data_IF_308460054100
#
_entry.id   IF_308460054100
#
_cell.length_a   1.000
_cell.length_b   1.000
_cell.length_c   1.000
_cell.angle_alpha   90.00
_cell.angle_beta   90.00
_cell.angle_gamma   90.00
#
_symmetry.space_group_name_H-M   'P 1'
#
loop_
_entity.id
_entity.type
_entity.pdbx_description
1 polymer ?
#
# COMPACT_ATOMS: atom_id res chain seq x y z
N UNK A 1 23.55 10.46 60.21
CA UNK A 1 24.09 10.59 59.08
C UNK A 1 23.43 10.98 57.81
N UNK A 2 24.09 12.38 57.05
CA UNK A 2 23.58 12.15 55.60
C UNK A 2 23.98 11.20 54.81
N UNK A 3 23.53 10.77 53.69
CA UNK A 3 22.99 12.06 52.65
C UNK A 3 22.20 11.56 51.16
N UNK A 4 21.61 12.47 50.92
CA UNK A 4 20.47 12.89 49.70
C UNK A 4 21.31 12.15 48.15
N UNK A 5 20.54 11.92 47.49
CA UNK A 5 21.05 11.68 45.90
C UNK A 5 21.41 12.70 45.57
N UNK A 6 22.50 12.09 43.93
CA UNK A 6 23.05 13.13 43.18
C UNK A 6 22.15 12.96 41.86
N UNK A 7 21.19 13.47 41.25
CA UNK A 7 20.58 14.04 40.18
C UNK A 7 21.55 14.09 39.19
N UNK A 8 22.44 13.68 38.10
CA UNK A 8 23.02 14.48 37.31
C UNK A 8 22.25 15.07 36.28
N UNK A 9 22.25 16.09 36.68
CA UNK A 9 21.65 17.60 35.25
C UNK A 9 22.85 17.78 34.92
N UNK A 10 22.56 18.33 33.09
CA UNK A 10 23.46 18.75 32.42
C UNK A 10 23.71 20.41 32.98
N UNK A 11 24.88 20.36 33.12
CA UNK A 11 25.82 21.91 33.32
C UNK A 11 24.52 22.98 32.30
N UNK A 12 23.82 23.83 33.08
CA UNK A 12 23.79 25.14 32.73
C UNK A 12 24.67 25.88 32.68
N UNK A 13 25.27 26.28 31.09
CA UNK A 13 26.34 27.01 30.91
C UNK A 13 25.65 28.99 31.34
N UNK A 14 25.74 29.03 32.23
CA UNK A 14 25.51 30.92 32.62
C UNK A 14 26.77 31.26 31.99
N UNK A 15 26.39 31.91 30.70
CA UNK A 15 27.45 33.39 30.04
C UNK A 15 27.19 34.31 31.28
N UNK A 16 27.99 34.21 32.04
CA UNK A 16 28.70 35.68 32.90
C UNK A 16 29.05 37.06 31.90
N UNK A 17 28.63 37.68 31.19
CA UNK A 17 29.58 38.81 30.71
C UNK A 17 29.85 39.80 31.27
N UNK A 18 31.26 39.25 32.18
CA UNK A 18 31.51 40.23 33.59
C UNK A 18 33.14 41.33 32.62
N UNK A 19 32.24 41.69 31.50
CA UNK A 19 32.87 43.34 30.93
C UNK A 19 34.33 43.60 31.19
N UNK A 20 35.27 42.94 31.70
CA UNK A 20 36.85 43.12 32.01
C UNK A 20 37.44 42.67 30.90
N UNK A 21 38.59 43.73 30.23
CA UNK A 21 39.26 41.99 29.51
C UNK A 21 40.57 41.68 30.09
N UNK A 22 40.95 40.57 29.20
CA UNK A 22 42.12 40.32 30.43
C UNK A 22 43.81 40.19 29.75
N UNK A 23 44.27 40.66 30.53
CA UNK A 23 45.35 41.67 30.51
C UNK A 23 46.63 40.65 29.86
N UNK A 24 46.83 41.11 28.68
CA UNK A 24 48.06 40.50 27.99
C UNK A 24 49.44 41.35 28.49
N UNK A 25 50.73 39.94 29.31
CA UNK A 25 51.68 40.33 29.42
C UNK A 25 52.75 40.43 28.27
N UNK A 26 53.52 41.07 27.97
CA UNK A 26 54.59 41.45 26.85
C UNK A 26 54.80 42.31 26.10
N UNK A 27 55.23 43.58 26.87
CA UNK A 27 56.21 44.55 26.17
C UNK A 27 56.94 44.99 24.73
N UNK A 28 56.88 45.37 23.74
CA UNK A 28 57.69 46.49 23.97
C UNK A 28 57.82 47.91 23.05
N UNK A 29 57.76 49.31 23.21
CA UNK A 29 58.63 49.93 22.04
C UNK A 29 57.49 50.53 21.15
N UNK A 30 56.98 51.50 20.80
CA UNK A 30 56.61 51.87 19.15
C UNK A 30 55.33 52.63 19.47
N UNK A 31 55.35 53.66 20.47
CA UNK A 31 53.74 53.53 20.77
C UNK A 31 53.51 55.29 19.50
N UNK A 32 54.35 55.34 18.94
CA UNK A 32 54.05 56.67 17.56
C UNK A 32 53.60 56.34 16.06
N UNK A 33 53.65 55.16 15.92
CA UNK A 33 53.56 54.72 14.73
C UNK A 33 52.44 53.73 14.26
N UNK A 34 52.06 52.92 15.43
CA UNK A 34 51.49 51.81 15.60
C UNK A 34 49.97 52.07 15.65
N UNK A 35 49.72 53.51 15.98
CA UNK A 35 48.16 54.45 16.27
C UNK A 35 47.73 54.48 14.27
N UNK A 36 48.52 54.91 13.39
CA UNK A 36 48.09 55.75 12.23
C UNK A 36 47.92 53.99 11.27
N UNK A 37 48.47 53.17 11.61
CA UNK A 37 48.54 51.97 11.21
C UNK A 37 47.17 51.18 11.44
N UNK A 38 46.81 50.91 12.97
CA UNK A 38 46.06 50.11 13.11
C UNK A 38 44.72 50.86 13.51
N UNK A 39 44.70 51.94 12.75
CA UNK A 39 42.92 52.45 13.17
C UNK A 39 42.63 52.04 11.27
N UNK A 40 43.38 51.91 10.31
CA UNK A 40 42.35 51.65 8.62
C UNK A 40 42.51 49.89 8.86
N UNK A 41 43.58 48.97 9.33
CA UNK A 41 43.70 48.16 9.68
C UNK A 41 43.00 47.26 10.71
N UNK A 42 42.48 47.94 11.58
CA UNK A 42 41.15 47.38 12.39
C UNK A 42 40.03 47.89 11.73
N UNK A 43 39.58 48.89 10.93
CA UNK A 43 38.45 49.09 10.41
C UNK A 43 38.19 48.10 9.02
N UNK A 44 39.42 47.66 8.22
CA UNK A 44 39.55 46.88 6.97
C UNK A 44 39.44 45.26 7.80
N UNK A 45 39.49 44.82 8.89
CA UNK A 45 39.39 43.37 9.77
C UNK A 45 38.17 43.61 10.26
N UNK A 46 37.05 44.62 10.86
CA UNK A 46 35.74 44.91 10.97
C UNK A 46 35.36 44.83 9.97
N UNK A 47 35.42 45.25 8.55
CA UNK A 47 34.90 45.27 7.20
C UNK A 47 35.02 43.88 6.51
N UNK A 48 36.09 43.29 6.96
CA UNK A 48 36.67 41.89 6.22
C UNK A 48 35.74 41.11 6.89
N UNK A 49 35.51 40.91 8.61
CA UNK A 49 34.53 39.95 9.13
C UNK A 49 33.29 39.97 9.06
N UNK A 50 32.62 41.58 8.77
CA UNK A 50 30.90 41.45 8.19
C UNK A 50 31.11 40.84 6.79
N UNK A 51 32.08 40.87 5.80
CA UNK A 51 31.53 40.75 4.33
C UNK A 51 32.01 39.55 4.52
N UNK A 52 32.63 38.39 5.47
CA UNK A 52 33.44 37.59 5.70
C UNK A 52 31.87 36.69 6.28
N UNK A 53 31.43 37.35 7.17
CA UNK A 53 30.09 36.51 7.70
C UNK A 53 28.97 36.69 6.65
N UNK A 54 28.75 37.95 5.86
CA UNK A 54 27.93 38.03 4.59
C UNK A 54 28.19 37.25 3.46
N UNK A 55 29.53 36.54 3.60
CA UNK A 55 29.72 35.95 1.97
C UNK A 55 29.72 34.65 2.57
N UNK A 56 30.43 33.94 3.34
CA UNK A 56 29.76 32.61 4.60
C UNK A 56 28.01 32.24 4.59
N UNK A 57 27.13 33.57 4.67
CA UNK A 57 25.67 33.35 4.51
C UNK A 57 25.57 32.89 3.82
N UNK A 58 26.01 34.05 2.49
CA UNK A 58 26.12 34.18 0.76
C UNK A 58 25.88 33.12 0.23
N UNK A 59 26.87 32.20 0.77
CA UNK A 59 27.71 30.84 0.02
C UNK A 59 26.85 30.03 0.51
N UNK A 60 26.50 29.68 1.78
CA UNK A 60 25.28 28.69 2.22
C UNK A 60 23.67 29.04 1.29
N UNK A 61 23.34 30.03 1.73
CA UNK A 61 22.16 30.84 1.38
C UNK A 61 21.68 29.80 -0.37
N UNK A 62 23.29 30.39 -1.36
CA UNK A 62 22.82 30.09 -2.31
C UNK A 62 23.23 28.47 -2.72
N UNK A 63 24.41 27.73 -1.88
CA UNK A 63 24.13 26.41 -1.96
C UNK A 63 22.48 25.73 -1.47
N UNK A 64 21.68 26.44 -0.37
CA UNK A 64 20.71 25.95 -0.54
C UNK A 64 19.50 26.01 -1.76
N UNK A 65 19.72 27.13 -2.15
CA UNK A 65 18.83 26.85 -3.69
C UNK A 65 19.04 26.15 -4.34
N UNK A 66 20.49 25.75 -4.75
CA UNK A 66 21.22 24.67 -5.84
C UNK A 66 20.78 23.32 -5.22
N UNK A 67 20.60 23.15 -3.73
CA UNK A 67 20.58 21.56 -3.02
C UNK A 67 18.52 21.95 -3.34
N UNK A 68 17.78 22.81 -3.39
CA UNK A 68 16.24 22.64 -3.54
C UNK A 68 15.99 22.51 -5.00
N UNK A 69 16.65 23.05 -6.10
CA UNK A 69 16.85 22.90 -7.30
C UNK A 69 16.99 21.46 -7.86
N UNK A 70 17.71 21.28 -6.92
CA UNK A 70 18.83 19.32 -7.13
C UNK A 70 17.34 18.59 -6.81
N UNK A 71 17.18 18.88 -5.27
CA UNK A 71 16.01 17.90 -4.83
C UNK A 71 14.54 17.97 -5.97
N UNK A 72 14.69 19.05 -6.83
CA UNK A 72 12.87 19.26 -6.86
C UNK A 72 12.94 18.60 -8.47
N UNK A 73 14.07 18.85 -9.17
CA UNK A 73 14.38 18.40 -10.36
C UNK A 73 13.82 18.37 -11.62
N UNK A 74 14.08 17.71 -12.28
CA UNK A 74 12.66 17.63 -13.35
C UNK A 74 12.19 15.59 -13.46
N UNK A 75 11.04 15.77 -14.50
CA UNK A 75 10.84 14.51 -14.32
C UNK A 75 11.25 13.58 -15.05
N UNK A 76 12.66 13.80 -15.85
CA UNK A 76 13.38 12.79 -16.45
C UNK A 76 14.83 12.35 -15.37
N UNK A 77 15.10 12.97 -14.30
CA UNK A 77 15.67 12.64 -13.39
C UNK A 77 15.36 11.56 -12.46
N UNK A 78 16.40 10.51 -12.03
CA UNK A 78 15.94 9.65 -11.67
C UNK A 78 16.13 10.34 -9.96
N UNK A 79 15.35 9.63 -8.99
CA UNK A 79 15.25 10.43 -7.53
C UNK A 79 14.60 11.74 -7.02
N UNK A 80 14.33 12.21 -7.87
CA UNK A 80 13.64 13.70 -7.45
C UNK A 80 11.99 13.67 -7.24
N UNK A 81 11.74 14.76 -6.55
CA UNK A 81 10.18 14.95 -6.14
C UNK A 81 9.55 14.69 -7.64
N UNK A 82 9.98 15.56 -8.42
CA UNK A 82 8.92 15.87 -9.68
C UNK A 82 9.05 14.38 -10.22
N UNK A 83 9.95 13.82 -10.27
CA UNK A 83 9.98 12.18 -11.15
C UNK A 83 9.44 10.93 -9.99
N UNK A 84 9.71 10.83 -8.88
CA UNK A 84 8.93 10.53 -7.91
C UNK A 84 7.48 10.69 -7.69
N UNK A 85 7.25 11.77 -7.69
CA UNK A 85 5.43 12.25 -7.34
C UNK A 85 4.91 11.89 -9.21
N UNK A 86 5.69 11.85 -10.04
CA UNK A 86 4.85 11.34 -11.45
C UNK A 86 4.79 9.83 -11.14
N UNK A 87 5.81 8.97 -10.74
CA UNK A 87 5.57 7.61 -10.88
C UNK A 87 4.28 7.17 -9.35
N UNK A 88 4.21 7.93 -8.46
CA UNK A 88 2.97 7.60 -7.49
C UNK A 88 1.63 7.97 -8.36
N UNK A 89 1.65 9.29 -8.77
CA UNK A 89 0.17 9.32 -9.59
C UNK A 89 0.12 8.03 -11.03
N UNK A 90 0.93 7.76 -11.26
CA UNK A 90 1.25 6.38 -12.45
C UNK A 90 0.36 5.13 -11.81
N UNK A 91 0.76 4.67 -10.16
CA UNK A 91 0.69 3.82 -9.39
C UNK A 91 -1.13 3.93 -9.09
N UNK A 92 -1.03 5.31 -8.88
CA UNK A 92 -2.38 5.96 -7.94
C UNK A 92 -3.71 5.48 -9.06
N UNK A 93 -3.20 6.45 -10.19
CA UNK A 93 -4.16 6.53 -11.42
C UNK A 93 -4.49 4.28 -11.29
N UNK A 94 -3.64 3.89 -11.63
CA UNK A 94 -3.67 2.20 -11.86
C UNK A 94 -4.38 1.59 -10.52
N UNK A 95 -3.97 2.26 -9.60
CA UNK A 95 -5.02 1.34 -8.33
C UNK A 95 -6.12 1.67 -8.28
N UNK A 96 -6.52 2.91 -8.93
CA UNK A 96 -7.94 4.33 -9.00
C UNK A 96 -9.24 3.06 -10.26
N UNK A 97 -8.31 2.82 -11.34
CA UNK A 97 -9.03 1.95 -12.00
C UNK A 97 -8.76 0.28 -12.07
N UNK A 98 -8.05 0.34 -10.98
CA UNK A 98 -8.73 -1.78 -10.47
C UNK A 98 -9.25 -1.64 -9.54
N UNK A 99 -9.32 -0.30 -8.84
CA UNK A 99 -11.02 -0.58 -7.90
C UNK A 99 -12.22 -0.34 -8.44
N UNK A 100 -11.93 0.46 -9.15
CA UNK A 100 -13.05 0.91 -10.09
C UNK A 100 -13.79 -0.17 -10.48
N UNK A 101 -12.44 -0.50 -11.45
CA UNK A 101 -13.19 -1.66 -12.95
C UNK A 101 -13.58 -3.29 -12.10
N UNK A 102 -12.71 -3.26 -11.29
CA UNK A 102 -13.11 -4.79 -10.23
C UNK A 102 -12.66 -5.15 -8.82
N UNK A 103 -13.07 -3.70 -8.21
CA UNK A 103 -12.96 -3.77 -6.30
C UNK A 103 -11.66 -4.05 -6.29
N UNK A 104 -10.46 -4.23 -6.62
CA UNK A 104 -9.21 -4.60 -6.49
C UNK A 104 -9.15 -6.27 -6.39
N UNK A 105 -9.88 -7.18 -6.99
CA UNK A 105 -10.21 -8.49 -7.03
C UNK A 105 -8.44 -8.83 -7.98
N UNK A 106 -7.80 -10.06 -7.38
CA UNK A 106 -6.83 -10.19 -8.49
C UNK A 106 -6.87 -10.15 -9.60
N UNK A 107 -5.29 -9.36 -10.38
CA UNK A 107 -5.40 -9.26 -11.93
C UNK A 107 -3.82 -9.24 -12.13
N UNK A 108 -3.45 -10.06 -13.09
CA UNK A 108 -2.24 -10.40 -13.42
C UNK A 108 -1.47 -9.45 -14.14
N UNK A 109 -2.22 -8.58 -14.63
CA UNK A 109 -2.33 -7.28 -16.01
C UNK A 109 -1.71 -6.18 -14.55
N UNK A 110 -2.80 -5.73 -13.56
CA UNK A 110 -2.43 -4.89 -12.51
C UNK A 110 -1.07 -5.64 -11.76
N UNK A 111 -0.61 -6.07 -11.73
CA UNK A 111 0.74 -7.19 -11.10
C UNK A 111 1.46 -6.60 -11.67
N UNK A 112 1.57 -7.15 -13.41
CA UNK A 112 2.97 -6.45 -13.38
C UNK A 112 3.25 -4.50 -14.30
N UNK A 113 1.93 -4.31 -14.47
CA UNK A 113 2.36 -3.12 -14.10
C UNK A 113 2.50 -2.21 -13.03
N UNK A 114 2.39 -2.92 -11.68
CA UNK A 114 2.99 -2.33 -10.68
C UNK A 114 4.05 -2.46 -9.98
N UNK A 115 4.46 -4.05 -10.99
CA UNK A 115 6.20 -4.40 -10.21
C UNK A 115 7.18 -3.32 -11.66
N UNK A 116 6.93 -2.99 -12.60
CA UNK A 116 7.36 -1.70 -13.23
C UNK A 116 7.53 -0.51 -13.05
N UNK A 117 6.38 -0.15 -12.31
CA UNK A 117 5.97 1.19 -11.68
C UNK A 117 7.50 1.06 -9.97
N UNK A 118 6.97 -0.26 -9.67
CA UNK A 118 8.13 -0.18 -8.44
C UNK A 118 9.21 0.14 -8.64
N UNK A 119 10.10 -0.47 -9.72
CA UNK A 119 11.69 -0.23 -10.24
C UNK A 119 11.70 1.31 -10.43
N UNK A 120 10.94 2.04 -11.05
CA UNK A 120 10.98 3.14 -10.74
C UNK A 120 11.05 4.10 -9.50
N UNK A 121 10.70 3.34 -8.74
CA UNK A 121 10.34 4.33 -7.22
C UNK A 121 11.71 4.09 -6.19
N UNK A 122 12.80 4.17 -7.08
CA UNK A 122 14.30 4.28 -6.25
C UNK A 122 14.97 5.61 -5.80
N UNK A 123 15.25 5.75 -4.71
CA UNK A 123 15.83 6.51 -3.58
C UNK A 123 17.19 6.29 -3.63
N UNK A 124 17.73 7.58 -4.12
CA UNK A 124 18.72 7.67 -4.24
C UNK A 124 19.42 8.71 -3.04
N UNK A 125 20.11 7.90 -1.91
CA UNK A 125 19.83 8.28 -0.95
C UNK A 125 21.29 9.72 -0.65
N UNK A 126 21.96 9.72 -1.65
CA UNK A 126 23.14 10.61 -1.29
C UNK A 126 22.44 12.00 -1.77
N UNK A 127 21.41 11.98 -3.20
CA UNK A 127 20.71 12.74 -3.69
C UNK A 127 20.32 13.85 -2.03
N UNK A 128 20.06 13.26 -1.37
CA UNK A 128 18.92 13.43 -0.40
C UNK A 128 19.48 13.97 0.75
N UNK A 129 20.65 13.17 1.41
CA UNK A 129 21.74 13.82 2.38
C UNK A 129 22.23 15.01 1.96
N UNK A 130 22.94 15.08 0.72
CA UNK A 130 23.94 16.31 0.36
C UNK A 130 22.68 17.45 0.28
N UNK A 131 21.64 17.25 -0.06
CA UNK A 131 21.12 18.85 0.20
C UNK A 131 20.56 19.25 1.25
N UNK A 132 20.54 18.94 1.86
CA UNK A 132 20.14 19.13 3.44
C UNK A 132 21.54 19.43 4.27
N UNK A 133 22.88 19.33 3.83
CA UNK A 133 23.47 20.02 4.57
C UNK A 133 24.18 21.11 4.31
N UNK A 134 23.39 21.51 2.98
CA UNK A 134 23.90 22.86 3.10
C UNK A 134 22.47 23.43 2.46
N UNK A 135 22.18 24.17 3.91
CA UNK A 135 20.88 25.69 4.16
C UNK A 135 19.94 25.47 3.72
N UNK A 136 19.09 24.31 3.72
CA UNK A 136 17.69 24.38 3.66
C UNK A 136 16.95 24.74 5.28
N UNK A 137 16.16 25.51 5.81
CA UNK A 137 15.26 25.33 6.82
C UNK A 137 14.49 23.79 7.51
N UNK A 138 14.85 23.90 8.67
CA UNK A 138 14.29 22.47 9.39
C UNK A 138 13.54 21.70 9.25
N UNK A 139 12.26 23.11 8.82
CA UNK A 139 10.83 21.98 8.25
C UNK A 139 11.24 21.78 6.79
N UNK A 140 11.77 22.29 5.78
CA UNK A 140 11.72 21.99 4.43
C UNK A 140 12.38 20.37 4.29
N UNK A 141 13.31 20.59 5.27
CA UNK A 141 14.02 19.37 5.47
C UNK A 141 13.62 18.13 6.04
N UNK A 142 12.93 18.28 7.01
CA UNK A 142 11.49 17.59 7.69
C UNK A 142 10.33 16.93 6.54
N UNK A 143 9.81 17.93 5.66
CA UNK A 143 9.23 17.62 4.89
C UNK A 143 9.96 16.57 3.75
N UNK A 144 11.24 16.98 3.52
CA UNK A 144 12.04 16.59 2.13
C UNK A 144 12.08 14.74 2.80
N UNK A 145 12.91 13.95 4.16
CA UNK A 145 12.43 13.26 4.82
C UNK A 145 11.48 12.65 4.57
N UNK A 146 10.30 12.72 5.27
CA UNK A 146 8.95 12.26 4.97
C UNK A 146 8.46 11.94 3.99
N UNK A 147 9.16 12.92 2.80
CA UNK A 147 8.44 12.30 1.46
C UNK A 147 9.46 11.34 1.08
N UNK A 148 10.27 10.73 1.04
CA UNK A 148 11.30 10.33 0.26
C UNK A 148 10.97 8.64 1.48
N UNK A 149 10.94 9.00 2.91
CA UNK A 149 10.71 7.98 3.98
C UNK A 149 9.22 7.09 3.05
N UNK A 150 8.38 7.80 2.84
CA UNK A 150 6.69 7.26 2.26
C UNK A 150 6.95 6.64 1.15
N UNK A 151 7.99 7.37 0.00
CA UNK A 151 8.20 6.53 -0.76
C UNK A 151 9.17 5.21 -0.55
N UNK A 152 9.94 5.14 0.31
CA UNK A 152 10.69 3.90 0.83
C UNK A 152 9.27 2.73 1.35
N UNK A 153 8.92 2.79 1.87
CA UNK A 153 7.70 2.54 2.44
C UNK A 153 6.89 1.91 1.24
N UNK A 154 5.96 2.75 0.05
CA UNK A 154 5.28 2.50 -0.89
C UNK A 154 6.06 1.64 -2.01
N UNK A 155 7.71 1.64 -1.95
CA UNK A 155 8.20 1.04 -2.62
C UNK A 155 7.85 -0.79 -1.72
N UNK A 156 8.47 -0.89 -0.39
CA UNK A 156 8.88 -1.70 0.60
C UNK A 156 7.04 -2.51 0.13
N UNK A 157 5.70 -1.91 0.27
CA UNK A 157 5.04 -2.43 0.20
C UNK A 157 4.48 -3.14 -0.90
N UNK A 158 4.87 -2.45 -2.47
CA UNK A 158 4.88 -2.90 -3.59
C UNK A 158 5.84 -4.13 -3.64
N UNK A 159 7.00 -3.74 -3.03
CA UNK A 159 7.68 -5.24 -3.42
C UNK A 159 7.07 -6.23 -2.49
N UNK A 160 6.43 -6.21 -1.43
CA UNK A 160 6.14 -7.26 -0.77
C UNK A 160 4.49 -7.88 -1.16
N UNK A 161 4.21 -7.46 -2.03
CA UNK A 161 2.72 -7.08 -2.91
C UNK A 161 3.28 -7.95 -4.24
N UNK A 162 4.04 -8.38 -5.09
CA UNK A 162 4.53 -8.60 -5.57
C UNK A 162 4.97 -10.09 -5.54
N UNK A 163 5.78 -9.77 -4.47
CA UNK A 163 5.94 -11.35 -3.86
C UNK A 163 4.73 -12.16 -3.56
N UNK A 164 4.25 -11.60 -2.64
CA UNK A 164 3.06 -12.23 -2.61
C UNK A 164 1.96 -12.87 -4.08
N UNK A 165 1.71 -12.16 -4.61
CA UNK A 165 0.74 -12.27 -6.12
C UNK A 165 1.35 -13.30 -6.70
N UNK A 166 2.84 -13.86 -6.54
CA UNK A 166 2.99 -15.19 -7.17
C UNK A 166 2.25 -16.38 -6.53
N UNK A 167 2.11 -16.03 -5.31
CA UNK A 167 1.37 -17.52 -4.67
C UNK A 167 0.19 -17.34 -4.73
N UNK A 168 -0.60 -16.24 -4.47
CA UNK A 168 -1.76 -15.82 -5.15
C UNK A 168 -2.21 -16.76 -6.36
N UNK A 169 -1.49 -16.24 -7.45
CA UNK A 169 -1.79 -16.69 -8.38
C UNK A 169 -1.78 -18.20 -8.82
N UNK A 170 -1.08 -18.76 -8.03
CA UNK A 170 -0.94 -20.29 -7.72
C UNK A 170 -1.92 -20.70 -7.27
N UNK A 171 -2.25 -19.78 -5.88
CA UNK A 171 -3.78 -20.39 -5.24
C UNK A 171 -5.34 -19.78 -5.85
N UNK A 172 -4.74 -19.47 -6.73
CA UNK A 172 -6.35 -18.74 -7.74
C UNK A 172 -6.09 -19.75 -8.92
N UNK A 173 -5.55 -20.13 -9.84
CA UNK A 173 -5.44 -21.19 -10.43
C UNK A 173 -5.49 -22.34 -10.03
N UNK A 174 -5.34 -23.08 -8.86
CA UNK A 174 -6.37 -24.14 -8.11
C UNK A 174 -7.65 -23.76 -8.14
N UNK A 175 -7.74 -22.62 -7.17
CA UNK A 175 -9.43 -22.69 -7.24
C UNK A 175 -10.35 -22.58 -8.63
N UNK A 176 -9.38 -21.87 -9.32
CA UNK A 176 -10.48 -22.10 -10.66
C UNK A 176 -10.30 -23.38 -11.42
N UNK A 177 -9.56 -24.17 -11.49
CA UNK A 177 -9.00 -25.63 -11.42
C UNK A 177 -10.25 -26.45 -10.84
N UNK A 178 -10.37 -26.42 -9.69
CA UNK A 178 -11.06 -26.72 -8.68
C UNK A 178 -13.32 -26.25 -9.11
N UNK A 179 -13.19 -25.14 -9.70
CA UNK A 179 -14.23 -24.66 -9.82
C UNK A 179 -14.72 -25.41 -11.05
N UNK A 180 -14.14 -25.28 -11.96
CA UNK A 180 -13.84 -26.45 -13.60
C UNK A 180 -14.38 -27.14 -13.17
N UNK A 181 -13.49 -27.80 -12.54
CA UNK A 181 -13.97 -29.51 -12.42
C UNK A 181 -15.00 -29.77 -11.75
N UNK A 182 -15.88 -28.38 -10.87
CA UNK A 182 -16.91 -29.01 -9.67
C UNK A 182 -17.83 -28.34 -11.03
N UNK A 183 -18.07 -27.68 -12.23
CA UNK A 183 -18.89 -27.28 -12.99
C UNK A 183 -19.61 -28.44 -13.66
N UNK A 184 -20.11 -28.61 -13.54
CA UNK A 184 -21.31 -29.56 -15.03
C UNK A 184 -21.49 -29.15 -16.11
N UNK A 185 -20.23 -29.93 -17.04
CA UNK A 185 -20.56 -29.65 -18.59
C UNK A 185 -22.23 -29.93 -19.07
N UNK A 186 -22.93 -31.20 -19.08
CA UNK A 186 -23.94 -31.22 -19.71
C UNK A 186 -25.37 -31.53 -18.52
N UNK A 187 -26.41 -31.49 -19.14
CA UNK A 187 -27.64 -31.86 -18.28
C UNK A 187 -28.54 -30.84 -17.56
N UNK A 188 -29.42 -30.51 -16.64
CA UNK A 188 -30.13 -29.49 -16.62
C UNK A 188 -29.08 -28.85 -15.58
N UNK A 189 -28.47 -29.04 -15.37
CA UNK A 189 -27.05 -28.25 -14.37
C UNK A 189 -25.96 -27.69 -15.42
N UNK A 190 -26.13 -27.72 -16.65
CA UNK A 190 -25.14 -27.26 -17.65
C UNK A 190 -24.86 -25.64 -17.29
N UNK A 191 -23.46 -25.39 -16.96
CA UNK A 191 -23.15 -23.87 -16.52
C UNK A 191 -23.18 -24.02 -14.93
N UNK A 192 -23.28 -24.77 -14.10
CA UNK A 192 -23.84 -24.96 -12.88
C UNK A 192 -23.05 -25.62 -12.10
N UNK A 193 -22.50 -25.43 -11.09
CA UNK A 193 -21.84 -26.59 -9.85
C UNK A 193 -22.56 -27.51 -9.80
N UNK A 194 -21.78 -29.06 -9.86
CA UNK A 194 -22.41 -29.87 -9.90
C UNK A 194 -22.61 -30.31 -8.09
N UNK A 195 -22.79 -29.73 -7.58
CA UNK A 195 -22.76 -29.72 -6.11
C UNK A 195 -24.27 -28.88 -5.46
N UNK A 196 -25.05 -29.74 -4.49
CA UNK A 196 -25.98 -29.72 -3.82
C UNK A 196 -25.94 -30.21 -2.02
N UNK A 197 -27.30 -29.68 -1.82
CA UNK A 197 -27.17 -29.90 -0.08
C UNK A 197 -28.43 -31.32 -0.28
N UNK A 198 -28.11 -32.19 0.60
CA UNK A 198 -29.18 -33.44 0.98
C UNK A 198 -29.65 -33.34 2.20
N UNK A 199 -30.68 -32.65 2.54
CA UNK A 199 -31.66 -32.83 3.87
C UNK A 199 -32.37 -33.93 4.06
N UNK A 200 -31.64 -34.66 5.28
CA UNK A 200 -32.34 -35.90 6.14
C UNK A 200 -32.85 -35.67 7.34
N UNK A 201 -34.51 -36.41 6.97
CA UNK A 201 -34.86 -36.30 8.58
C UNK A 201 -35.30 -38.02 8.69
N UNK A 202 -35.32 -38.78 10.13
CA UNK A 202 -35.87 -39.30 10.73
C UNK A 202 -37.43 -39.61 10.69
N UNK A 203 -37.76 -40.54 10.32
CA UNK A 203 -39.29 -40.94 10.35
C UNK A 203 -39.35 -42.14 10.99
N UNK A 204 -40.80 -42.06 11.37
CA UNK A 204 -41.58 -43.58 12.24
C UNK A 204 -40.67 -44.66 11.50
N UNK A 205 -40.52 -44.95 10.48
CA UNK A 205 -39.87 -46.13 9.17
C UNK A 205 -38.66 -45.78 9.08
N UNK A 206 -38.11 -44.84 8.90
CA UNK A 206 -36.66 -44.71 8.90
C UNK A 206 -35.55 -44.06 10.06
N UNK A 207 -34.85 -44.79 10.44
CA UNK A 207 -34.09 -44.52 11.82
C UNK A 207 -32.52 -43.46 10.95
N UNK A 208 -32.20 -42.58 10.90
CA UNK A 208 -31.75 -41.63 9.61
C UNK A 208 -30.94 -40.86 10.67
N UNK A 209 -29.85 -40.43 10.65
CA UNK A 209 -29.15 -38.93 11.32
C UNK A 209 -30.01 -37.81 10.86
N UNK A 210 -30.50 -37.03 11.45
CA UNK A 210 -30.84 -35.85 11.10
C UNK A 210 -30.14 -35.07 10.40
N UNK A 211 -29.71 -34.33 9.64
CA UNK A 211 -28.88 -33.45 9.69
C UNK A 211 -28.89 -32.78 7.80
N UNK A 212 -28.14 -32.24 7.48
CA UNK A 212 -27.61 -31.62 5.70
C UNK A 212 -26.43 -31.70 5.88
N UNK A 213 -26.28 -32.77 4.32
CA UNK A 213 -24.55 -32.84 3.68
C UNK A 213 -24.70 -32.75 2.40
N UNK A 214 -23.83 -31.86 2.16
CA UNK A 214 -22.93 -31.44 0.75
C UNK A 214 -23.31 -33.10 -0.15
N UNK A 215 -23.41 -32.99 -1.44
CA UNK A 215 -23.23 -34.62 -2.49
C UNK A 215 -23.81 -34.38 -3.49
N UNK A 216 -22.81 -34.70 -4.35
CA UNK A 216 -22.12 -34.34 -6.12
C UNK A 216 -24.04 -34.86 -6.80
N UNK A 217 -24.39 -34.07 -7.46
CA UNK A 217 -25.31 -34.31 -7.95
C UNK A 217 -24.48 -34.98 -9.81
N UNK A 218 -25.05 -36.51 -9.72
CA UNK A 218 -24.31 -37.38 -11.06
C UNK A 218 -25.44 -37.36 -12.01
N UNK A 219 -26.94 -36.44 -11.85
CA UNK A 219 -27.58 -36.45 -13.20
C UNK A 219 -29.08 -36.27 -12.92
N UNK A 220 -30.23 -36.79 -13.61
CA UNK A 220 -31.57 -36.20 -12.75
C UNK A 220 -32.33 -37.43 -13.36
N UNK A 221 -33.15 -38.22 -12.68
CA UNK A 221 -34.15 -39.26 -12.90
C UNK A 221 -35.91 -38.35 -13.33
N UNK A 222 -35.88 -38.61 -14.72
CA UNK A 222 -37.04 -38.27 -15.40
C UNK A 222 -38.64 -39.68 -15.96
N UNK A 223 -39.80 -38.85 -15.48
CA UNK A 223 -41.16 -39.69 -15.81
C UNK A 223 -40.63 -40.60 -14.48
N UNK A 224 -40.83 -42.29 -14.98
CA UNK A 224 -40.50 -43.41 -13.77
C UNK A 224 -39.59 -44.41 -14.53
N UNK A 225 -38.26 -43.66 -15.24
CA UNK A 225 -37.19 -44.28 -15.02
C UNK A 225 -36.53 -44.45 -13.91
N UNK A 226 -36.11 -45.43 -13.55
CA UNK A 226 -35.24 -46.09 -12.59
C UNK A 226 -33.47 -45.59 -12.64
N UNK A 227 -33.40 -45.35 -13.81
CA UNK A 227 -31.79 -44.85 -14.21
C UNK A 227 -31.99 -43.31 -14.17
N UNK A 228 -30.10 -42.97 -14.04
CA UNK A 228 -30.67 -41.42 -13.84
C UNK A 228 -29.93 -40.91 -15.48
N UNK A 229 -30.39 -39.85 -15.61
CA UNK A 229 -29.71 -39.32 -17.09
C UNK A 229 -29.20 -38.05 -16.86
N UNK A 230 -28.13 -37.67 -17.92
CA UNK A 230 -27.93 -36.54 -18.22
C UNK A 230 -29.02 -35.23 -18.53
N UNK A 231 -29.63 -35.23 -18.64
CA UNK A 231 -31.12 -34.63 -19.00
C UNK A 231 -32.45 -34.95 -19.04
N UNK A 232 -33.79 -34.66 -19.18
CA UNK A 232 -34.63 -35.14 -19.07
C UNK A 232 -34.86 -34.48 -20.34
N UNK A 233 -35.82 -35.54 -21.42
CA UNK A 233 -36.39 -35.08 -22.77
C UNK A 233 -37.26 -33.81 -22.73
N UNK A 234 -37.23 -32.92 -23.84
CA UNK A 234 -37.97 -31.76 -24.10
C UNK A 234 -39.09 -31.73 -23.93
N UNK A 235 -39.68 -30.79 -22.68
CA UNK A 235 -41.19 -30.81 -22.36
C UNK A 235 -41.55 -31.24 -20.94
N UNK A 236 -40.19 -32.80 -20.33
CA UNK A 236 -40.55 -33.13 -19.05
C UNK A 236 -39.72 -32.80 -17.97
N UNK A 237 -40.01 -32.73 -16.96
CA UNK A 237 -39.59 -32.05 -15.49
C UNK A 237 -39.14 -33.64 -14.81
N UNK A 238 -37.55 -33.04 -14.02
CA UNK A 238 -37.09 -33.97 -13.01
C UNK A 238 -37.79 -34.47 -12.56
N UNK A 239 -38.23 -35.75 -12.01
CA UNK A 239 -38.51 -36.37 -10.53
C UNK A 239 -37.89 -36.22 -9.76
N UNK A 240 -36.64 -36.55 -9.38
CA UNK A 240 -35.75 -36.42 -9.01
C UNK A 240 -33.87 -35.52 -9.33
N UNK A 241 -33.18 -35.92 -8.22
CA UNK A 241 -31.81 -35.75 -8.68
C UNK A 241 -30.90 -37.16 -7.98
N UNK A 242 -30.26 -37.28 -9.13
CA UNK A 242 -29.61 -38.60 -8.90
C UNK A 242 -28.25 -38.02 -7.98
N UNK A 243 -27.80 -38.40 -6.78
CA UNK A 243 -26.75 -38.06 -6.09
C UNK A 243 -25.89 -38.72 -5.81
N UNK A 244 -24.45 -38.50 -5.01
CA UNK A 244 -23.64 -39.36 -4.53
C UNK A 244 -23.24 -38.69 -3.33
N UNK A 245 -22.99 -39.63 -2.43
CA UNK A 245 -22.15 -39.24 -0.97
C UNK A 245 -20.77 -38.72 -0.99
N UNK A 246 -19.58 -39.31 -2.09
CA UNK A 246 -18.89 -39.22 -2.24
C UNK A 246 -18.02 -38.86 -4.07
N UNK A 247 -17.07 -38.38 -4.07
CA UNK A 247 -17.16 -38.35 -5.13
C UNK A 247 -16.73 -39.65 -6.62
N UNK A 248 -17.35 -39.66 -7.27
CA UNK A 248 -17.37 -40.96 -8.45
C UNK A 248 -18.21 -42.69 -6.99
N UNK A 249 -19.07 -42.30 -6.24
CA UNK A 249 -19.38 -43.08 -5.68
C UNK A 249 -20.65 -43.35 -6.33
N UNK A 250 -21.64 -44.66 -5.77
CA UNK A 250 -23.00 -45.08 -6.29
C UNK A 250 -24.04 -44.27 -6.34
N UNK A 251 -24.57 -43.62 -7.33
CA UNK A 251 -25.21 -42.63 -7.44
C UNK A 251 -27.37 -43.53 -7.13
N UNK A 252 -27.44 -42.58 -5.79
CA UNK A 252 -28.64 -42.72 -5.12
C UNK A 252 -29.95 -41.39 -5.41
N UNK A 253 -30.99 -41.80 -5.67
CA UNK A 253 -32.11 -41.10 -5.97
C UNK A 253 -32.28 -40.31 -4.77
N UNK A 254 -32.60 -39.23 -5.09
CA UNK A 254 -32.76 -37.85 -3.97
C UNK A 254 -34.08 -37.24 -4.69
N UNK A 255 -35.20 -37.11 -3.84
CA UNK A 255 -36.75 -36.48 -4.73
C UNK A 255 -36.24 -34.82 -4.36
N UNK A 256 -37.31 -34.19 -5.76
CA UNK A 256 -37.02 -33.10 -5.37
C UNK A 256 -37.78 -32.57 -4.37
N UNK A 257 -37.92 -31.04 -3.71
CA UNK A 257 -38.55 -30.09 -3.10
C UNK A 257 -39.65 -29.46 -3.78
N UNK A 258 -40.77 -30.28 -3.87
CA UNK A 258 -42.44 -29.31 -3.93
C UNK A 258 -42.22 -28.35 -3.48
N UNK A 259 -43.28 -26.97 -4.11
CA UNK A 259 -44.04 -26.04 -3.20
C UNK A 259 -44.84 -26.82 -2.48
N UNK A 260 -44.80 -26.55 -0.77
CA UNK A 260 -45.87 -27.13 -0.19
C UNK A 260 -45.77 -28.42 0.29
N UNK A 261 -44.60 -27.99 2.01
CA UNK A 261 -45.07 -28.76 2.88
C UNK A 261 -44.69 -28.12 4.27
N UNK A 262 -44.98 -27.78 5.30
CA UNK A 262 -44.01 -27.27 6.27
C UNK A 262 -43.35 -28.83 7.32
N UNK A 263 -42.76 -29.58 7.04
CA UNK A 263 -42.60 -30.98 7.48
C UNK A 263 -40.94 -31.70 6.52
N UNK A 264 -39.89 -31.40 7.76
CA UNK A 264 -38.56 -31.10 7.20
C UNK A 264 -38.70 -32.08 6.19
N UNK A 265 -38.19 -31.91 4.96
CA UNK A 265 -38.30 -33.58 4.19
C UNK A 265 -37.57 -34.27 3.91
N UNK A 266 -37.47 -35.73 4.04
CA UNK A 266 -36.46 -36.67 4.05
C UNK A 266 -36.37 -36.91 2.52
N UNK A 267 -34.68 -37.49 2.56
CA UNK A 267 -34.30 -37.28 1.36
C UNK A 267 -34.55 -35.91 -0.01
N UNK A 268 -34.09 -35.34 0.46
CA UNK A 268 -35.00 -34.32 -0.15
C UNK A 268 -33.11 -33.35 -0.86
N UNK A 269 -33.03 -33.14 -2.01
CA UNK A 269 -31.98 -32.26 -2.55
C UNK A 269 -32.48 -30.85 -2.89
N UNK A 270 -31.43 -30.11 -2.51
CA UNK A 270 -31.81 -28.82 -2.62
C UNK A 270 -30.06 -27.81 -3.41
N UNK A 271 -30.50 -27.62 -4.14
CA UNK A 271 -29.72 -26.82 -5.34
C UNK A 271 -28.23 -26.01 -4.73
N UNK A 272 -27.58 -25.46 -4.82
CA UNK A 272 -26.97 -24.15 -4.29
C UNK A 272 -26.95 -23.22 -4.55
N UNK A 273 -27.71 -22.28 -4.76
CA UNK A 273 -27.54 -21.03 -5.13
C UNK A 273 -26.26 -20.11 -5.33
N UNK A 274 -26.15 -19.55 -6.81
CA UNK A 274 -25.41 -18.38 -6.79
C UNK A 274 -24.88 -17.58 -5.55
N UNK A 275 -24.09 -17.78 -4.98
CA UNK A 275 -23.41 -16.93 -3.90
C UNK A 275 -21.37 -16.62 -3.74
N UNK A 276 -21.29 -15.94 -3.27
CA UNK A 276 -19.48 -15.80 -2.73
C UNK A 276 -19.24 -17.20 -1.78
N UNK A 277 -20.29 -17.58 -0.73
CA UNK A 277 -20.33 -18.37 0.01
C UNK A 277 -20.05 -20.09 -0.40
N UNK A 278 -20.84 -20.11 -1.39
CA UNK A 278 -20.94 -21.40 -2.58
C UNK A 278 -19.25 -21.72 -3.11
N UNK A 279 -19.36 -20.27 -3.85
CA UNK A 279 -17.75 -20.38 -4.88
C UNK A 279 -16.71 -20.43 -3.72
N UNK A 280 -16.72 -20.11 -2.72
CA UNK A 280 -15.32 -20.00 -1.68
C UNK A 280 -15.87 -21.48 -0.69
N UNK A 281 -16.73 -22.28 -0.70
CA UNK A 281 -16.99 -23.43 -0.17
C UNK A 281 -15.78 -24.56 -1.47
N UNK A 282 -16.50 -23.95 -2.66
CA UNK A 282 -16.16 -25.00 -4.05
C UNK A 282 -14.65 -24.70 -4.47
N UNK A 283 -14.49 -23.96 -4.41
CA UNK A 283 -12.96 -23.09 -4.91
C UNK A 283 -12.14 -23.46 -4.09
N UNK A 284 -12.38 -23.71 -2.31
CA UNK A 284 -11.64 -23.91 -1.18
C UNK A 284 -10.79 -23.17 -0.65
N UNK A 285 -10.70 -23.04 1.01
CA UNK A 285 -10.09 -21.79 1.45
C UNK A 285 -8.92 -20.84 1.16
N UNK A 286 -8.29 -21.64 0.54
CA UNK A 286 -6.56 -21.01 0.00
C UNK A 286 -7.11 -20.38 -0.82
N UNK A 287 -7.53 -20.17 -1.96
CA UNK A 287 -7.73 -19.26 -2.95
C UNK A 287 -8.96 -18.22 -2.22
N UNK A 288 -9.91 -18.63 -1.47
CA UNK A 288 -11.06 -17.37 -0.86
C UNK A 288 -9.54 -16.75 0.09
N UNK A 289 -9.11 -17.02 0.65
CA UNK A 289 -8.08 -16.50 1.76
C UNK A 289 -6.71 -15.43 0.87
N UNK A 290 -6.10 -15.79 -0.21
CA UNK A 290 -5.63 -15.24 -1.37
C UNK A 290 -6.38 -14.06 -1.91
N UNK A 291 -7.62 -14.21 -2.06
CA UNK A 291 -8.31 -13.18 -2.63
C UNK A 291 -8.34 -11.60 -1.95
N UNK A 292 -8.80 -12.09 -0.95
CA UNK A 292 -8.87 -11.48 0.52
C UNK A 292 -7.52 -10.70 1.09
N UNK A 293 -6.59 -11.11 0.83
CA UNK A 293 -5.42 -10.38 1.05
C UNK A 293 -4.40 -9.73 0.26
N UNK A 294 -4.75 -10.51 -1.11
CA UNK A 294 -4.44 -9.52 -2.59
C UNK A 294 -5.54 -8.54 -2.63
N UNK A 295 -6.57 -8.19 -2.01
CA UNK A 295 -7.41 -7.02 -1.92
C UNK A 295 -6.99 -6.08 -1.17
N UNK A 296 -6.56 -6.69 0.25
CA UNK A 296 -6.55 -5.60 1.05
C UNK A 296 -5.06 -4.87 1.23
N UNK A 297 -4.26 -5.85 0.19
CA UNK A 297 -2.75 -5.38 -0.24
C UNK A 297 -2.85 -4.22 -0.92
N UNK A 298 -3.69 -4.07 -2.00
CA UNK A 298 -4.05 -2.68 -3.03
C UNK A 298 -4.77 -1.64 -2.18
N UNK A 299 -5.55 -1.88 -1.17
CA UNK A 299 -6.42 -1.24 -1.34
C UNK A 299 -5.65 -0.39 0.28
N UNK A 300 -4.48 -0.77 1.19
CA UNK A 300 -3.92 -0.57 2.07
C UNK A 300 -2.63 0.30 1.16
N UNK A 301 -2.27 -0.08 -0.05
CA UNK A 301 -1.28 0.75 -0.66
C UNK A 301 -2.15 2.12 -1.54
N UNK A 302 -3.39 1.63 -1.85
CA UNK A 302 -3.71 2.80 -2.30
C UNK A 302 -4.00 4.02 -1.54
N UNK A 303 -4.70 3.59 0.32
CA UNK A 303 -4.84 4.24 1.17
C UNK A 303 -3.46 5.34 1.33
N UNK A 304 -2.22 4.69 1.49
CA UNK A 304 -1.15 5.17 1.32
C UNK A 304 -0.60 5.95 0.65
N UNK A 305 -1.10 6.19 -0.75
CA UNK A 305 -0.54 6.95 -1.84
C UNK A 305 -1.87 8.17 -1.93
N UNK A 306 -2.59 7.41 -2.37
CA UNK A 306 -3.87 8.60 -2.72
C UNK A 306 -4.37 9.08 -0.93
N UNK A 307 -4.38 8.65 -0.09
CA UNK A 307 -5.06 9.34 1.02
C UNK A 307 -6.71 8.73 1.41
N UNK A 308 -7.08 9.11 2.40
CA UNK A 308 -8.00 8.31 3.02
C UNK A 308 -9.07 9.65 2.39
N UNK A 309 -10.28 8.86 2.00
CA UNK A 309 -11.55 9.86 2.00
C UNK A 309 -11.84 10.83 3.25
N UNK A 310 -11.57 11.94 3.29
CA UNK A 310 -11.89 12.98 4.34
C UNK A 310 -13.44 13.29 4.57
N UNK A 311 -13.78 13.87 5.41
CA UNK A 311 -15.89 14.43 5.76
C UNK A 311 -16.40 15.09 4.62
N UNK A 312 -15.84 15.52 3.64
CA UNK A 312 -15.96 16.48 2.53
C UNK A 312 -16.16 15.54 1.03
N UNK A 313 -15.20 14.18 1.24
CA UNK A 313 -15.62 13.46 0.52
C UNK A 313 -14.19 13.44 -0.28
N UNK A 314 -13.36 14.18 -0.60
CA UNK A 314 -12.06 14.45 -1.13
C UNK A 314 -10.66 13.51 -0.63
N UNK A 315 -9.85 13.25 -1.00
CA UNK A 315 -9.10 12.30 -0.44
C UNK A 315 -8.18 13.06 0.69
N UNK A 316 -7.56 12.94 1.68
CA UNK A 316 -7.11 13.90 2.22
C UNK A 316 -6.07 12.92 2.83
N UNK A 317 -4.67 13.54 2.81
CA UNK A 317 -3.62 13.24 3.38
C UNK A 317 -3.14 12.58 2.33
N UNK A 318 -2.07 11.01 2.53
CA UNK A 318 -1.55 10.36 1.50
C UNK A 318 -0.12 11.01 1.02
N UNK A 319 0.60 10.47 0.65
CA UNK A 319 1.81 10.42 -0.28
C UNK A 319 1.74 11.62 -1.28
N UNK A 320 0.72 10.96 -2.08
CA UNK A 320 0.92 12.76 -3.30
C UNK A 320 0.36 13.74 -2.87
N UNK A 321 -0.58 13.43 -1.73
CA UNK A 321 -0.85 15.03 -1.12
C UNK A 321 0.76 15.92 -0.65
N UNK A 322 1.23 14.99 0.62
CA UNK A 322 3.01 14.75 0.82
C UNK A 322 3.90 15.91 -0.15
N UNK A 323 3.98 14.87 -1.24
CA UNK A 323 4.73 15.05 -2.29
C UNK A 323 4.42 16.84 -3.06
N UNK A 324 2.93 17.37 -2.98
CA UNK A 324 2.12 18.56 -4.07
C UNK A 324 2.72 19.48 -2.79
N UNK A 325 2.67 19.73 -1.50
CA UNK A 325 2.87 20.57 -0.55
C UNK A 325 4.71 20.38 -0.74
N UNK A 326 5.91 19.58 -0.70
CA UNK A 326 6.88 19.44 -0.81
C UNK A 326 7.57 20.06 -1.65
N UNK A 327 6.93 19.69 -3.14
CA UNK A 327 6.99 20.62 -4.65
C UNK A 327 6.88 22.14 -4.68
N UNK A 328 5.57 22.73 -4.47
CA UNK A 328 5.64 23.80 -3.94
C UNK A 328 6.13 24.86 -2.97
N UNK A 329 6.88 23.84 -2.05
CA UNK A 329 7.16 24.56 -1.30
C UNK A 329 9.50 25.00 -2.13
N UNK A 330 9.52 23.44 -2.25
CA UNK A 330 10.68 23.77 -2.94
C UNK A 330 10.73 24.26 -4.84
N UNK A 331 9.74 24.70 -4.82
CA UNK A 331 9.49 26.07 -6.19
C UNK A 331 9.66 26.65 -6.01
N UNK A 332 9.35 27.32 -4.48
CA UNK A 332 9.03 29.10 -3.84
C UNK A 332 10.59 29.05 -3.73
N UNK A 333 11.05 28.05 -2.12
CA UNK A 333 12.65 28.18 -2.47
C UNK A 333 13.33 28.14 -3.61
N UNK A 334 13.34 27.31 -4.66
CA UNK A 334 14.29 27.44 -5.94
C UNK A 334 13.96 28.53 -6.84
N UNK A 335 13.26 29.15 -6.81
CA UNK A 335 12.71 30.57 -7.25
C UNK A 335 13.51 31.85 -6.63
N UNK A 336 13.89 31.90 -5.48
CA UNK A 336 14.31 32.72 -4.88
C UNK A 336 16.09 33.42 -5.49
N UNK A 337 16.18 34.46 -5.61
CA UNK A 337 17.40 34.71 -6.46
C UNK A 337 18.36 34.77 -5.47
N UNK A 338 19.67 34.06 -6.30
CA UNK A 338 21.12 34.04 -5.27
C UNK A 338 21.15 35.54 -4.76
N UNK A 339 21.72 35.66 -3.17
CA UNK A 339 22.44 36.36 -2.89
C UNK A 339 23.91 36.78 -3.23
N UNK A 340 24.17 38.00 -3.87
CA UNK A 340 25.15 38.92 -4.38
C UNK A 340 26.23 37.82 -4.04
N UNK A 341 27.04 37.53 -5.15
CA UNK A 341 28.52 36.80 -5.52
C UNK A 341 29.35 38.36 -6.26
N UNK A 342 29.74 39.70 -5.31
CA UNK A 342 30.49 40.22 -5.17
C UNK A 342 31.67 39.59 -4.12
N UNK A 343 32.86 39.89 -4.79
CA UNK A 343 34.42 39.60 -4.38
C UNK A 343 34.72 38.18 -4.58
N UNK A 344 35.32 38.25 -6.15
CA UNK A 344 36.36 38.13 -6.34
C UNK A 344 37.68 38.57 -5.68
#
# INVERSE_FOLDING_TARGET
MAAVGTVQRAPEIVIVNDGKPVENVGQSGASGTIVKIAVPAAIALIVGVAVGKIGTSASSYNEGLRGARAILGDKGTPSTVAMLKKTLSDIDNLLDEAKTKNGFRPNLEVDKQLKELAAKLDVKTDLVFRAKQNSLDAALSGEIYKFYAGIAEVKDMLDFHNKAATFDDLSLKKGKEAADAATAQDGPLAGQYKYGVMVQAPTDTDKVDFGAKIVEIAGVYCGSSNNPVAKCPDGEYPSGFAYRNEPGGNATKGDLVTQGSDNVPTKKVLMLLPNGVREALIKGTEPAVSEVYYTRRLRTLYDRIHGKAGQDGKATGGLLDDGNKLETRLQTEAKKSNRFSFFM
#
